data_IF_728903065955
#
_entry.id   IF_728903065955
#
_cell.length_a   1.000
_cell.length_b   1.000
_cell.length_c   1.000
_cell.angle_alpha   90.00
_cell.angle_beta   90.00
_cell.angle_gamma   90.00
#
_symmetry.space_group_name_H-M   'P 1'
#
loop_
_entity.id
_entity.type
_entity.pdbx_description
1 polymer ?
#
# COMPACT_ATOMS: atom_id res chain seq x y z
N UNK A 1 6.01 -1.35 -10.76
CA UNK A 1 5.49 -1.37 -9.17
C UNK A 1 5.30 -2.45 -8.88
N UNK A 2 4.09 -3.31 -9.36
CA UNK A 2 4.36 -4.70 -9.20
C UNK A 2 5.18 -5.56 -8.34
N UNK A 3 6.32 -5.45 -9.36
CA UNK A 3 7.22 -6.18 -9.00
C UNK A 3 8.01 -6.18 -7.48
N UNK A 4 7.64 -4.86 -6.83
CA UNK A 4 7.87 -4.59 -5.36
C UNK A 4 6.84 -4.69 -4.38
N UNK A 5 5.71 -4.28 -5.22
CA UNK A 5 4.17 -4.56 -4.05
C UNK A 5 4.20 -6.13 -3.71
N UNK A 6 4.72 -7.22 -4.62
CA UNK A 6 4.14 -8.52 -4.64
C UNK A 6 4.99 -9.02 -3.63
N UNK A 7 6.27 -9.10 -3.74
CA UNK A 7 7.21 -9.29 -2.45
C UNK A 7 7.31 -9.06 -1.05
N UNK A 8 6.84 -7.25 -1.31
CA UNK A 8 6.79 -6.66 0.49
C UNK A 8 5.61 -7.17 1.11
N UNK A 9 4.63 -6.97 0.17
CA UNK A 9 2.89 -7.00 0.39
C UNK A 9 3.01 -8.85 1.59
N UNK A 10 3.44 -10.24 0.11
CA UNK A 10 4.09 -11.21 1.31
C UNK A 10 4.26 -11.21 2.21
N UNK A 11 5.67 -10.47 2.37
CA UNK A 11 6.21 -10.29 3.41
C UNK A 11 5.99 -9.66 5.02
N UNK A 12 5.13 -8.57 4.46
CA UNK A 12 4.10 -8.02 5.39
C UNK A 12 2.70 -9.04 6.21
N UNK A 13 2.67 -10.64 5.11
CA UNK A 13 1.47 -10.49 5.76
C UNK A 13 2.51 -12.20 6.47
N UNK A 14 3.59 -12.33 6.11
CA UNK A 14 4.42 -13.14 7.04
C UNK A 14 4.31 -12.99 8.20
N UNK A 15 5.22 -11.62 8.61
CA UNK A 15 5.10 -10.70 9.73
C UNK A 15 4.44 -11.06 10.57
N UNK A 16 2.84 -10.37 10.24
CA UNK A 16 1.55 -10.44 11.04
C UNK A 16 0.92 -11.73 11.17
N UNK A 17 1.11 -12.91 10.10
CA UNK A 17 1.07 -14.06 10.79
C UNK A 17 2.19 -14.96 11.67
N UNK A 18 3.03 -14.54 11.60
CA UNK A 18 4.29 -15.73 12.50
C UNK A 18 5.08 -14.40 13.10
N UNK A 19 5.30 -12.96 13.27
CA UNK A 19 5.83 -11.91 14.30
C UNK A 19 5.47 -11.47 14.66
N UNK A 20 3.66 -11.33 14.27
CA UNK A 20 2.87 -10.85 15.77
C UNK A 20 2.97 -11.64 16.48
N UNK A 21 3.49 -10.73 18.16
CA UNK A 21 3.75 -10.90 19.64
C UNK A 21 2.28 -11.61 19.96
N UNK A 22 2.21 -12.51 21.00
CA UNK A 22 1.08 -13.21 22.09
C UNK A 22 0.52 -11.95 22.81
N UNK A 23 0.72 -10.85 23.04
CA UNK A 23 -0.03 -9.65 23.08
C UNK A 23 -0.70 -8.56 22.47
N UNK A 24 -0.91 -9.32 21.36
CA UNK A 24 -1.22 -8.61 20.56
C UNK A 24 -2.24 -9.49 19.50
N UNK A 25 -2.54 -10.73 20.27
CA UNK A 25 -3.42 -12.03 18.93
C UNK A 25 -4.75 -11.64 18.88
N UNK A 26 -5.24 -10.86 20.05
CA UNK A 26 -6.46 -10.17 19.43
C UNK A 26 -6.93 -9.43 18.72
N UNK A 27 -5.74 -8.79 18.05
CA UNK A 27 -5.91 -8.14 17.10
C UNK A 27 -5.16 -8.13 15.33
N UNK A 28 -4.48 -9.98 15.74
CA UNK A 28 -4.04 -10.02 15.04
C UNK A 28 -4.59 -10.38 13.41
N UNK A 29 -5.68 -10.71 13.28
CA UNK A 29 -6.79 -11.19 12.16
C UNK A 29 -7.26 -9.68 12.00
N UNK A 30 -7.17 -8.63 12.77
CA UNK A 30 -7.49 -7.88 12.23
C UNK A 30 -6.72 -6.87 10.78
N UNK A 31 -5.31 -6.97 12.09
CA UNK A 31 -4.47 -6.73 10.97
C UNK A 31 -4.09 -7.30 9.79
N UNK A 32 -4.06 -8.42 10.01
CA UNK A 32 -4.59 -9.25 8.36
C UNK A 32 -5.42 -8.86 7.68
N UNK A 33 -6.84 -9.14 7.93
CA UNK A 33 -7.57 -8.44 7.19
C UNK A 33 -7.62 -6.87 6.33
N UNK A 34 -7.14 -5.85 7.24
CA UNK A 34 -6.70 -4.89 6.58
C UNK A 34 -5.63 -4.69 5.79
N UNK A 35 -4.79 -5.47 6.16
CA UNK A 35 -3.43 -5.70 5.02
C UNK A 35 -3.78 -6.31 3.88
N UNK A 36 -5.17 -7.48 3.91
CA UNK A 36 -5.20 -8.20 2.58
C UNK A 36 -5.86 -7.41 1.73
N UNK A 37 -6.61 -6.67 2.44
CA UNK A 37 -7.65 -5.55 1.03
C UNK A 37 -7.24 -4.98 0.72
N UNK A 38 -6.21 -3.96 1.50
CA UNK A 38 -4.96 -2.63 1.27
C UNK A 38 -4.33 -3.88 0.02
N UNK A 39 -3.53 -4.68 0.52
CA UNK A 39 -2.55 -5.03 -0.88
C UNK A 39 -3.30 -5.58 -2.35
N UNK A 40 -4.93 -5.67 -1.92
CA UNK A 40 -5.70 -6.53 -3.26
C UNK A 40 -5.68 -5.10 -3.91
N UNK A 41 -6.18 -4.16 -3.18
CA UNK A 41 -5.92 -2.70 -3.96
C UNK A 41 -5.06 -1.84 -5.06
N UNK A 42 -4.09 -2.63 -4.04
CA UNK A 42 -2.80 -2.06 -4.76
C UNK A 42 -2.20 -2.82 -6.08
N UNK A 43 -2.32 -3.86 -5.75
CA UNK A 43 -2.14 -5.21 -6.69
C UNK A 43 -3.29 -4.70 -7.89
N UNK A 44 -4.70 -4.50 -7.39
CA UNK A 44 -5.85 -4.09 -8.67
C UNK A 44 -5.68 -2.70 -9.43
N UNK A 45 -5.13 -1.36 -8.95
CA UNK A 45 -4.73 -0.49 -9.17
C UNK A 45 -3.54 -0.43 -10.26
N UNK A 46 -2.45 -0.79 -9.20
CA UNK A 46 -1.03 -1.29 -10.06
C UNK A 46 -0.87 -1.93 -11.80
N UNK A 47 -1.73 -3.10 -11.40
CA UNK A 47 -1.18 -3.93 -12.23
C UNK A 47 -2.42 -4.88 -12.85
N UNK A 48 -3.60 -4.84 -12.08
CA UNK A 48 -4.55 -5.55 -12.85
C UNK A 48 -5.64 -4.47 -13.87
N UNK A 49 -6.10 -3.53 -13.60
CA UNK A 49 -6.72 -2.39 -14.16
C UNK A 49 -5.83 -1.41 -14.97
N UNK A 50 -4.81 -0.71 -13.86
CA UNK A 50 -4.15 0.30 -14.17
C UNK A 50 -4.17 1.09 -14.95
N UNK A 51 -5.28 2.40 -14.28
CA UNK A 51 -6.54 3.24 -14.48
C UNK A 51 -5.61 4.32 -15.65
N UNK A 52 -6.40 4.48 -16.75
CA UNK A 52 -5.58 5.82 -17.38
C UNK A 52 -6.74 6.53 -17.32
N UNK A 53 -7.06 7.56 -16.49
CA UNK A 53 -8.15 8.85 -15.92
C UNK A 53 -7.80 10.03 -16.51
N UNK A 54 -9.21 11.04 -16.88
CA UNK A 54 -9.08 11.79 -17.72
C UNK A 54 -9.31 13.23 -17.31
N UNK A 55 -8.92 13.29 -16.05
CA UNK A 55 -9.14 14.28 -14.98
C UNK A 55 -9.33 15.94 -15.56
N UNK A 56 -9.96 16.83 -15.62
CA UNK A 56 -11.66 16.75 -15.02
C UNK A 56 -12.60 16.49 -15.59
N UNK A 57 -12.96 15.35 -16.70
CA UNK A 57 -13.98 14.52 -16.92
C UNK A 57 -13.51 13.44 -15.95
N UNK A 58 -14.81 12.96 -15.44
CA UNK A 58 -14.52 11.69 -14.87
C UNK A 58 -14.90 10.95 -15.79
N UNK A 59 -13.66 10.36 -16.34
CA UNK A 59 -13.64 9.45 -17.57
C UNK A 59 -12.24 8.51 -17.22
N UNK A 60 -12.52 7.19 -17.82
CA UNK A 60 -11.07 6.86 -17.99
C UNK A 60 -11.21 5.26 -18.78
N UNK A 61 -10.18 4.60 -18.80
CA UNK A 61 -9.86 3.27 -19.22
C UNK A 61 -9.09 2.47 -18.57
N UNK A 62 -8.96 0.89 -18.39
CA UNK A 62 -8.05 0.58 -17.44
C UNK A 62 -7.00 0.17 -19.64
N UNK A 63 -5.67 -0.08 -18.70
CA UNK A 63 -4.35 -0.52 -19.42
C UNK A 63 -4.21 -1.86 -18.60
N UNK A 64 -4.90 -1.69 -17.73
CA UNK A 64 -3.79 -3.62 -17.00
C UNK A 64 -3.81 -4.63 -17.72
N UNK A 65 -3.79 -6.26 -16.51
CA UNK A 65 -3.55 -7.75 -17.23
C UNK A 65 -5.25 -7.67 -17.19
N UNK A 66 -6.48 -7.27 -16.83
CA UNK A 66 -7.92 -7.89 -17.19
C UNK A 66 -8.32 -7.17 -18.71
N UNK A 67 -7.53 -6.09 -19.45
CA UNK A 67 -8.05 -5.33 -20.41
C UNK A 67 -7.32 -6.90 -21.80
N UNK A 68 -6.34 -7.24 -20.84
CA UNK A 68 -5.32 -7.87 -22.39
C UNK A 68 -6.55 -9.34 -22.52
N UNK A 69 -6.71 -10.19 -21.27
CA UNK A 69 -7.64 -11.45 -21.37
C UNK A 69 -9.19 -10.37 -21.50
N UNK A 70 -9.32 -9.67 -22.00
CA UNK A 70 -10.89 -8.99 -22.72
C UNK A 70 -12.42 -9.31 -21.48
N UNK A 71 -11.29 -8.64 -20.46
CA UNK A 71 -12.38 -8.29 -19.42
C UNK A 71 -12.99 -6.90 -19.86
N UNK A 72 -14.33 -6.84 -20.22
CA UNK A 72 -15.27 -5.42 -20.22
C UNK A 72 -14.60 -4.25 -19.36
N UNK A 73 -14.79 -3.15 -19.82
CA UNK A 73 -14.26 -1.54 -18.99
C UNK A 73 -15.33 -1.65 -17.99
N UNK A 74 -16.34 -1.98 -18.05
CA UNK A 74 -17.32 -1.65 -17.23
C UNK A 74 -17.82 -2.48 -15.93
N UNK A 75 -16.94 -3.59 -16.11
CA UNK A 75 -16.97 -4.24 -15.28
C UNK A 75 -15.37 -4.31 -14.58
N UNK A 76 -14.63 -3.99 -15.05
CA UNK A 76 -13.23 -3.23 -14.24
C UNK A 76 -13.72 -2.02 -12.97
N UNK A 77 -13.98 -0.82 -14.10
CA UNK A 77 -14.52 0.05 -13.56
C UNK A 77 -14.97 0.06 -12.38
N UNK A 78 -16.42 -0.77 -12.45
CA UNK A 78 -16.86 -0.85 -10.99
C UNK A 78 -15.74 -1.69 -10.14
N UNK A 79 -15.43 -2.39 -10.40
CA UNK A 79 -14.90 -3.78 -9.52
C UNK A 79 -13.94 -2.55 -8.64
N UNK A 80 -13.11 -1.94 -9.29
CA UNK A 80 -11.70 -0.68 -8.78
C UNK A 80 -12.14 0.41 -7.88
N UNK A 81 -13.81 0.96 -8.49
CA UNK A 81 -14.69 1.77 -7.69
C UNK A 81 -15.18 0.94 -6.26
N UNK A 82 -15.85 -0.07 -6.58
CA UNK A 82 -15.80 -0.69 -5.10
C UNK A 82 -15.05 -1.08 -4.25
N UNK A 83 -13.73 -1.34 -4.76
CA UNK A 83 -12.65 -1.41 -3.79
C UNK A 83 -12.02 -0.67 -3.58
N UNK A 84 -12.13 0.87 -4.10
CA UNK A 84 -11.62 1.86 -3.36
C UNK A 84 -13.30 2.30 -2.16
N UNK A 85 -14.04 2.19 -2.68
CA UNK A 85 -15.07 2.71 -1.68
C UNK A 85 -14.93 1.71 -0.44
N UNK A 86 -14.71 0.47 -0.56
CA UNK A 86 -14.33 -0.03 0.47
C UNK A 86 -13.43 -0.01 1.66
N UNK A 87 -12.72 0.16 1.18
CA UNK A 87 -11.26 0.99 1.62
C UNK A 87 -11.16 1.71 2.44
N UNK A 88 -11.89 2.97 1.77
CA UNK A 88 -12.15 4.53 2.54
C UNK A 88 -13.79 4.38 3.04
N UNK A 89 -14.34 3.57 3.14
CA UNK A 89 -15.68 3.55 3.75
C UNK A 89 -16.80 4.44 3.17
N UNK A 90 -16.57 4.53 1.66
CA UNK A 90 -17.44 6.16 0.86
C UNK A 90 -18.35 5.21 -0.02
N UNK A 91 -18.77 3.72 0.54
CA UNK A 91 -19.67 2.81 -0.45
C UNK A 91 -21.11 3.38 -0.50
N UNK A 92 -21.26 4.03 0.14
CA UNK A 92 -22.86 4.73 -0.05
C UNK A 92 -22.85 6.02 -0.55
N UNK A 93 -22.01 6.63 -0.63
CA UNK A 93 -21.75 8.11 -1.57
C UNK A 93 -21.60 7.57 -3.17
N UNK A 94 -20.53 6.75 -2.96
CA UNK A 94 -20.46 6.28 -4.39
C UNK A 94 -21.41 5.57 -5.17
N UNK A 95 -21.94 5.04 -4.70
CA UNK A 95 -23.69 4.15 -5.05
C UNK A 95 -24.46 5.67 -5.92
N UNK A 96 -24.56 6.71 -5.27
CA UNK A 96 -24.60 8.06 -5.65
C UNK A 96 -24.25 8.41 -7.17
N UNK A 97 -23.01 8.68 -6.86
CA UNK A 97 -22.00 8.71 -7.98
C UNK A 97 -22.28 8.15 -8.91
N UNK A 98 -22.38 6.65 -9.22
CA UNK A 98 -21.93 5.72 -10.04
C UNK A 98 -23.15 5.97 -11.21
N UNK A 99 -23.93 6.65 -11.50
CA UNK A 99 -24.61 6.75 -12.47
C UNK A 99 -23.66 7.25 -13.87
N UNK A 100 -24.00 6.05 -14.80
CA UNK A 100 -23.06 5.88 -15.83
C UNK A 100 -23.58 6.89 -16.67
N UNK A 101 -23.19 7.75 -17.38
CA UNK A 101 -23.66 8.87 -18.02
C UNK A 101 -23.32 8.37 -19.56
N UNK A 102 -24.49 8.51 -20.12
CA UNK A 102 -23.60 7.85 -21.66
C UNK A 102 -23.92 8.66 -22.85
N UNK A 103 -23.35 9.93 -22.06
CA UNK A 103 -23.51 10.74 -23.31
C UNK A 103 -21.98 11.54 -23.40
N UNK A 104 -21.40 10.28 -24.34
CA UNK A 104 -20.11 10.33 -23.91
C UNK A 104 -19.29 11.50 -25.16
N UNK A 105 -20.06 12.21 -25.78
CA UNK A 105 -19.80 13.15 -27.01
C UNK A 105 -19.47 14.40 -26.41
N UNK A 106 -20.16 14.57 -25.59
CA UNK A 106 -20.54 15.83 -25.12
C UNK A 106 -19.09 16.66 -24.09
N UNK A 107 -18.53 15.44 -23.25
CA UNK A 107 -17.66 15.52 -22.63
C UNK A 107 -16.28 15.70 -22.87
N UNK A 108 -16.25 15.12 -23.76
CA UNK A 108 -14.69 14.78 -24.71
C UNK A 108 -14.21 16.41 -25.22
N UNK A 109 -15.17 17.65 -25.42
CA UNK A 109 -14.95 18.69 -26.05
C UNK A 109 -14.72 19.34 -24.63
N UNK A 110 -14.71 19.48 -23.59
CA UNK A 110 -13.82 19.99 -22.89
C UNK A 110 -12.81 19.92 -22.40
N UNK A 111 -11.79 18.61 -23.31
CA UNK A 111 -10.57 18.09 -23.31
C UNK A 111 -9.92 19.07 -24.34
N UNK A 112 -8.32 19.25 -24.01
CA UNK A 112 -7.61 19.65 -25.21
C UNK A 112 -7.69 17.89 -26.05
N UNK A 113 -7.20 18.33 -27.22
CA UNK A 113 -7.03 17.57 -28.39
C UNK A 113 -6.23 16.66 -28.33
N UNK A 114 -6.51 15.22 -27.88
CA UNK A 114 -6.09 14.23 -27.40
C UNK A 114 -5.40 13.37 -28.13
N UNK A 115 -4.76 12.15 -28.17
CA UNK A 115 -3.50 11.38 -29.03
C UNK A 115 -4.75 10.77 -29.42
N UNK A 116 -4.86 10.23 -30.79
CA UNK A 116 -6.04 9.27 -32.00
C UNK A 116 -6.23 8.31 -31.13
N UNK A 117 -5.39 7.06 -30.23
CA UNK A 117 -5.30 6.02 -29.08
C UNK A 117 -6.33 6.26 -28.39
N UNK A 118 -6.75 7.33 -27.41
CA UNK A 118 -7.31 7.62 -26.39
C UNK A 118 -8.97 8.13 -26.94
N UNK A 119 -8.95 8.02 -28.29
CA UNK A 119 -10.39 8.19 -28.80
C UNK A 119 -11.35 7.09 -29.21
N UNK A 120 -10.37 6.52 -29.81
CA UNK A 120 -9.99 4.75 -30.46
C UNK A 120 -10.21 3.94 -28.98
N UNK A 121 -9.91 4.51 -27.38
CA UNK A 121 -10.26 3.84 -26.34
C UNK A 121 -11.23 3.53 -25.83
N UNK A 122 -11.78 1.68 -25.00
CA UNK A 122 -12.97 2.16 -24.74
C UNK A 122 -13.11 2.98 -23.33
N UNK A 123 -13.25 4.27 -23.42
CA UNK A 123 -13.39 5.19 -22.78
C UNK A 123 -14.71 5.06 -21.62
N UNK A 124 -14.94 4.99 -20.47
CA UNK A 124 -16.07 4.62 -19.45
C UNK A 124 -15.99 6.52 -18.85
N UNK A 125 -17.32 6.96 -18.92
CA UNK A 125 -17.37 7.96 -18.12
C UNK A 125 -18.11 7.51 -16.90
N UNK A 126 -17.43 8.08 -15.82
CA UNK A 126 -18.36 7.92 -14.43
C UNK A 126 -19.87 8.56 -14.35
N UNK A 127 -19.27 9.76 -14.42
CA UNK A 127 -20.09 11.13 -14.38
C UNK A 127 -20.01 12.18 -15.28
N UNK A 128 -21.02 13.01 -15.84
CA UNK A 128 -20.51 14.19 -16.64
C UNK A 128 -20.57 15.66 -15.10
N UNK A 129 -21.09 14.86 -13.89
CA UNK A 129 -21.68 15.78 -13.48
C UNK A 129 -20.75 16.21 -11.76
N UNK A 130 -19.39 17.30 -12.17
CA UNK A 130 -18.44 17.40 -11.14
C UNK A 130 -18.98 16.99 -9.56
N UNK A 131 -20.44 17.81 -9.58
CA UNK A 131 -20.61 17.79 -7.98
C UNK A 131 -20.55 16.44 -7.26
N UNK A 132 -21.06 15.27 -8.05
CA UNK A 132 -20.75 13.90 -7.71
C UNK A 132 -19.30 13.75 -7.06
N UNK A 133 -18.55 13.95 -8.11
CA UNK A 133 -17.31 13.85 -7.13
C UNK A 133 -16.70 14.57 -6.54
N UNK A 134 -17.36 15.97 -6.70
CA UNK A 134 -16.69 16.96 -5.35
C UNK A 134 -17.34 16.62 -4.02
N UNK A 135 -18.35 16.09 -4.07
CA UNK A 135 -19.52 15.43 -2.82
C UNK A 135 -18.55 14.43 -2.60
N UNK A 136 -18.51 13.55 -3.27
CA UNK A 136 -17.50 12.31 -3.06
C UNK A 136 -16.41 12.44 -1.94
N UNK A 137 -15.72 13.32 -2.35
CA UNK A 137 -14.17 14.00 -2.10
C UNK A 137 -14.66 14.92 -0.68
N UNK A 138 -15.51 15.73 -0.59
CA UNK A 138 -15.82 16.49 0.74
C UNK A 138 -16.46 15.13 1.83
N UNK A 139 -16.78 14.10 1.07
CA UNK A 139 -17.31 13.62 2.01
C UNK A 139 -16.16 12.63 3.05
N UNK A 140 -15.21 11.99 1.67
CA UNK A 140 -14.18 11.44 2.01
C UNK A 140 -13.30 11.67 3.32
N UNK A 141 -12.95 13.11 2.74
CA UNK A 141 -12.03 13.42 3.66
C UNK A 141 -13.10 14.02 5.67
N UNK A 142 -14.47 14.48 5.33
CA UNK A 142 -15.10 13.96 6.45
C UNK A 142 -14.77 12.98 7.48
N UNK A 143 -15.33 12.03 6.60
CA UNK A 143 -14.90 10.48 7.18
C UNK A 143 -13.83 10.20 7.92
N UNK A 144 -12.59 10.16 7.39
CA UNK A 144 -11.04 10.50 7.52
C UNK A 144 -10.89 11.53 8.79
N UNK A 145 -11.04 12.66 9.02
CA UNK A 145 -10.94 13.60 10.04
C UNK A 145 -12.07 13.15 10.97
N UNK A 146 -12.92 12.70 10.75
CA UNK A 146 -13.80 11.93 12.12
C UNK A 146 -13.06 10.49 12.77
N UNK A 147 -12.70 9.79 11.82
CA UNK A 147 -11.65 8.73 12.39
C UNK A 147 -10.69 8.95 12.78
N UNK A 148 -9.90 9.87 12.59
CA UNK A 148 -8.60 10.69 13.13
C UNK A 148 -8.94 10.97 14.51
N UNK A 149 -10.09 11.55 14.71
CA UNK A 149 -10.59 12.04 16.24
C UNK A 149 -11.37 11.08 17.05
N UNK A 150 -11.92 10.24 16.18
CA UNK A 150 -12.31 8.88 17.05
C UNK A 150 -11.07 8.24 18.01
N UNK A 151 -10.25 7.98 16.65
CA UNK A 151 -9.03 7.31 17.27
C UNK A 151 -7.71 7.94 18.59
N UNK A 152 -7.87 9.01 18.24
CA UNK A 152 -7.49 9.75 19.03
C UNK A 152 -7.98 9.58 20.56
N UNK A 153 -9.39 9.87 20.20
CA UNK A 153 -9.99 10.09 21.65
C UNK A 153 -10.05 8.30 22.43
N UNK A 154 -10.02 7.19 21.58
CA UNK A 154 -10.23 5.84 22.21
C UNK A 154 -8.29 5.81 22.35
N UNK A 155 -7.20 6.18 21.79
CA UNK A 155 -5.84 6.06 22.35
C UNK A 155 -5.60 7.14 23.59
N UNK A 156 -6.60 7.99 23.83
CA UNK A 156 -6.34 8.42 25.10
C UNK A 156 -6.97 7.79 25.80
N UNK A 157 -8.10 7.61 25.41
CA UNK A 157 -8.70 6.77 26.84
C UNK A 157 -8.05 5.29 27.27
N UNK A 158 -7.41 4.95 26.02
CA UNK A 158 -6.44 3.52 26.52
C UNK A 158 -5.11 3.65 27.60
N UNK A 159 -5.01 4.85 27.28
CA UNK A 159 -3.55 5.57 27.93
C UNK A 159 -4.03 5.91 29.60
N UNK A 160 -5.00 6.57 29.27
CA UNK A 160 -5.22 6.63 30.67
C UNK A 160 -6.27 6.01 31.44
N UNK A 161 -6.73 4.62 31.05
CA UNK A 161 -7.10 3.85 31.65
C UNK A 161 -5.72 2.56 32.34
N UNK A 162 -5.09 2.78 31.66
CA UNK A 162 -3.93 1.85 31.69
C UNK A 162 -2.90 2.57 32.76
N UNK A 163 -3.30 3.92 32.84
CA UNK A 163 -2.37 4.99 33.84
C UNK A 163 -3.13 4.84 34.91
N UNK A 164 -4.43 4.59 35.19
CA UNK A 164 -5.40 4.75 36.29
C UNK A 164 -5.48 3.43 36.93
N UNK A 165 -5.63 2.58 36.38
CA UNK A 165 -5.92 0.92 36.58
C UNK A 165 -4.68 0.40 37.67
N UNK A 166 -3.61 1.23 38.41
CA UNK A 166 -2.41 0.89 38.41
C UNK A 166 -2.30 0.29 40.08
N UNK A 167 -2.15 -1.21 40.26
CA UNK A 167 -1.24 -2.16 40.79
C UNK A 167 0.00 -2.70 39.63
N UNK A 168 0.01 -1.85 38.69
CA UNK A 168 0.77 -2.10 37.49
C UNK A 168 2.45 -1.31 37.48
N UNK A 169 3.61 -2.49 37.44
CA UNK A 169 5.15 -1.14 37.02
C UNK A 169 5.15 -0.65 36.42
N UNK A 170 6.16 0.19 36.37
CA UNK A 170 6.55 1.35 35.87
C UNK A 170 7.32 0.88 34.04
N UNK A 171 7.62 -0.24 33.82
CA UNK A 171 8.27 -1.14 33.17
C UNK A 171 7.41 -1.31 31.94
N UNK A 172 5.48 -1.86 31.83
CA UNK A 172 5.11 -2.34 31.69
C UNK A 172 4.28 -1.04 30.91
N UNK A 173 4.15 0.26 31.70
CA UNK A 173 3.64 1.13 31.16
C UNK A 173 4.35 1.43 29.86
N UNK A 174 6.02 1.34 30.07
CA UNK A 174 6.60 2.33 29.15
C UNK A 174 6.84 1.31 27.94
N UNK A 175 6.31 0.10 27.84
CA UNK A 175 6.08 -1.10 26.57
C UNK A 175 5.19 -0.40 26.16
N UNK A 176 3.88 -0.25 26.85
CA UNK A 176 2.48 0.43 26.42
C UNK A 176 2.63 1.87 25.61
N UNK A 177 3.24 2.52 25.84
CA UNK A 177 3.47 4.07 25.40
C UNK A 177 4.24 3.45 24.00
N UNK A 178 5.39 2.54 24.11
CA UNK A 178 5.60 2.24 22.93
C UNK A 178 5.04 1.90 21.52
N UNK A 179 4.25 0.92 21.98
CA UNK A 179 3.21 -0.18 21.18
C UNK A 179 2.31 1.11 20.88
N UNK A 180 1.49 1.76 21.26
CA UNK A 180 0.84 2.57 21.03
C UNK A 180 1.30 3.84 19.85
N UNK A 181 2.70 4.22 20.27
CA UNK A 181 3.08 5.23 19.37
C UNK A 181 3.43 4.71 17.97
N UNK A 182 3.44 3.40 17.78
CA UNK A 182 4.12 2.41 16.72
C UNK A 182 2.40 2.80 15.93
N UNK A 183 1.29 2.18 16.69
CA UNK A 183 0.03 2.34 15.98
C UNK A 183 -0.20 3.50 14.98
N UNK A 184 -0.19 4.68 16.23
CA UNK A 184 -0.18 5.90 15.31
C UNK A 184 0.75 6.22 14.26
N UNK A 185 2.21 5.82 14.41
CA UNK A 185 2.75 6.04 12.93
C UNK A 185 2.19 5.43 11.75
N UNK A 186 1.24 4.26 12.16
CA UNK A 186 1.31 3.13 10.95
C UNK A 186 -0.32 3.76 10.78
N UNK A 187 -1.22 4.19 11.71
CA UNK A 187 -2.38 4.42 11.17
C UNK A 187 -2.31 5.86 10.38
N UNK A 188 -1.32 6.86 10.52
CA UNK A 188 -1.69 8.52 10.12
C UNK A 188 -0.58 8.08 8.58
N UNK A 189 0.59 7.27 8.40
CA UNK A 189 0.47 6.73 7.32
C UNK A 189 0.13 6.60 5.78
N UNK A 190 -0.96 6.06 5.71
CA UNK A 190 -1.68 5.97 4.50
C UNK A 190 -2.60 6.93 3.93
N UNK A 191 -3.07 8.23 5.49
CA UNK A 191 -3.59 9.52 5.27
C UNK A 191 -2.84 10.42 4.59
N UNK A 192 -1.51 10.23 5.27
CA UNK A 192 -0.82 11.39 5.13
C UNK A 192 -0.51 11.13 3.04
N UNK A 193 -0.32 10.16 2.39
CA UNK A 193 0.17 9.57 1.12
C UNK A 193 -1.25 10.15 0.38
N UNK A 194 -1.99 9.90 0.91
CA UNK A 194 -3.54 10.33 -0.07
C UNK A 194 -4.20 11.99 -0.05
N UNK A 195 -3.95 12.19 1.34
CA UNK A 195 -3.55 13.90 1.05
C UNK A 195 -3.31 14.28 -0.19
N UNK A 196 -2.10 13.96 -0.54
CA UNK A 196 -1.71 14.92 -1.80
C UNK A 196 -2.41 14.67 -3.13
N UNK A 197 -2.78 13.30 -3.77
CA UNK A 197 -4.13 13.11 -4.93
C UNK A 197 -4.95 13.81 -4.56
N UNK A 198 -5.26 13.68 -3.52
CA UNK A 198 -7.18 13.87 -3.11
C UNK A 198 -6.99 16.15 -3.62
N UNK A 199 -6.39 16.78 -2.47
CA UNK A 199 -5.94 17.91 -2.50
C UNK A 199 -6.22 18.45 -4.47
N UNK A 200 -5.27 17.10 -4.88
CA UNK A 200 -4.70 17.74 -6.61
C UNK A 200 -6.23 17.78 -7.34
N UNK A 201 -7.16 16.28 -6.71
CA UNK A 201 -7.93 16.40 -7.62
C UNK A 201 -9.10 17.14 -8.01
N UNK A 202 -9.04 17.49 -6.21
CA UNK A 202 -10.35 18.86 -6.25
C UNK A 202 -9.63 19.84 -6.78
N UNK A 203 -8.95 20.26 -6.56
CA UNK A 203 -7.98 21.64 -7.27
C UNK A 203 -8.71 21.38 -9.12
N UNK A 204 -7.65 20.73 -9.54
CA UNK A 204 -7.87 20.40 -11.20
C UNK A 204 -9.78 20.41 -11.31
N UNK A 205 -10.30 19.61 -10.64
CA UNK A 205 -11.63 19.71 -10.83
C UNK A 205 -12.65 20.89 -10.53
N UNK A 206 -11.83 21.51 -10.05
CA UNK A 206 -12.60 22.91 -9.55
C UNK A 206 -12.02 23.84 -10.83
N UNK A 207 -10.73 23.90 -11.19
CA UNK A 207 -10.21 24.73 -12.01
C UNK A 207 -10.08 24.81 -13.37
N UNK A 208 -10.82 23.21 -13.76
CA UNK A 208 -10.89 22.72 -15.04
C UNK A 208 -10.12 22.37 -16.08
N UNK A 209 -8.81 22.53 -15.24
CA UNK A 209 -7.11 22.37 -16.43
C UNK A 209 -6.92 20.76 -16.40
N UNK A 210 -6.77 20.23 -17.60
CA UNK A 210 -6.46 18.58 -17.81
C UNK A 210 -5.24 18.47 -18.13
N UNK A 211 -4.48 17.64 -17.26
CA UNK A 211 -3.09 17.17 -16.94
C UNK A 211 -3.02 16.09 -17.20
N UNK A 212 -2.29 15.03 -18.15
CA UNK A 212 -2.07 13.87 -17.68
C UNK A 212 -1.08 13.54 -16.98
N UNK A 213 0.18 14.21 -17.26
CA UNK A 213 1.21 13.99 -16.14
C UNK A 213 0.73 13.75 -14.65
N UNK A 214 0.10 14.72 -14.26
CA UNK A 214 -0.34 14.81 -12.95
C UNK A 214 -1.54 13.56 -12.71
N UNK A 215 -2.38 13.53 -13.40
CA UNK A 215 -3.49 12.14 -13.56
C UNK A 215 -2.67 10.80 -13.15
N UNK A 216 -1.83 10.44 -14.20
CA UNK A 216 -0.98 9.52 -13.78
C UNK A 216 -0.54 9.69 -12.53
N UNK A 217 0.19 10.80 -11.84
CA UNK A 217 1.02 10.72 -10.63
C UNK A 217 0.09 10.44 -9.42
N UNK A 218 -1.47 11.08 -9.64
CA UNK A 218 -2.89 10.79 -8.03
C UNK A 218 -2.88 9.20 -8.63
N UNK A 219 -2.76 8.74 -9.77
CA UNK A 219 -2.80 7.09 -9.87
C UNK A 219 -1.70 5.87 -9.68
N UNK A 220 -0.54 6.91 -9.50
CA UNK A 220 0.84 6.18 -8.89
C UNK A 220 0.37 6.08 -7.66
N UNK A 221 0.41 7.00 -6.79
CA UNK A 221 0.07 7.86 -5.07
C UNK A 221 -1.29 7.00 -4.77
N UNK A 222 -2.05 6.83 -5.57
CA UNK A 222 -3.04 5.54 -5.20
C UNK A 222 -2.97 4.17 -5.33
N UNK A 223 -2.26 4.05 -6.14
CA UNK A 223 -1.75 2.84 -6.36
C UNK A 223 -0.46 2.17 -5.04
N UNK A 224 0.63 3.77 -4.76
CA UNK A 224 1.03 2.83 -3.78
C UNK A 224 0.95 3.34 -2.29
N UNK A 225 0.26 3.76 -1.92
CA UNK A 225 -0.54 4.13 -0.50
C UNK A 225 0.08 2.67 0.85
N UNK A 226 -0.57 1.55 -0.01
CA UNK A 226 -0.66 0.44 0.72
C UNK A 226 0.67 -0.06 0.52
N UNK A 227 1.78 -0.56 -0.36
CA UNK A 227 2.90 0.06 -0.18
C UNK A 227 3.55 0.36 0.96
N UNK A 228 3.54 1.95 0.67
CA UNK A 228 4.51 2.75 2.21
C UNK A 228 4.23 2.37 3.26
N UNK A 229 2.84 2.07 3.59
CA UNK A 229 2.10 1.61 4.47
C UNK A 229 2.96 0.50 5.22
N UNK A 230 2.96 -0.58 4.29
CA UNK A 230 3.23 -1.78 4.84
C UNK A 230 5.12 -1.80 5.13
N UNK A 231 5.85 -0.55 4.37
CA UNK A 231 6.97 -0.27 4.21
C UNK A 231 7.34 -0.10 5.83
N UNK A 232 6.45 1.35 6.21
CA UNK A 232 6.13 1.55 7.48
C UNK A 232 6.14 1.18 8.78
N UNK A 233 4.81 0.35 8.36
CA UNK A 233 4.53 -1.24 9.20
C UNK A 233 5.71 -2.26 9.47
N UNK A 234 6.34 -2.27 8.61
CA UNK A 234 7.60 -3.33 8.97
C UNK A 234 8.81 -2.37 9.59
N UNK A 235 8.76 -1.48 9.35
CA UNK A 235 9.71 -0.39 9.87
C UNK A 235 9.52 0.15 11.39
N UNK A 236 8.44 -0.03 11.64
CA UNK A 236 7.93 0.95 13.27
C UNK A 236 7.34 -0.30 14.10
N UNK A 237 7.19 -2.11 13.61
CA UNK A 237 7.15 -2.77 14.58
C UNK A 237 7.92 -3.61 14.50
N UNK A 238 8.93 -3.33 15.90
CA UNK A 238 10.17 -4.27 16.11
C UNK A 238 10.06 -5.33 16.39
N UNK A 239 9.09 -6.35 16.42
CA UNK A 239 9.25 -7.62 15.50
C UNK A 239 9.46 -8.43 14.57
N UNK A 240 8.18 -7.36 13.66
CA UNK A 240 8.54 -7.13 12.17
C UNK A 240 10.31 -6.94 11.60
N UNK A 241 10.90 -5.80 12.19
CA UNK A 241 11.84 -5.22 11.75
C UNK A 241 13.51 -6.45 12.30
N UNK A 242 13.09 -6.70 13.41
CA UNK A 242 14.15 -7.77 13.55
C UNK A 242 13.80 -9.06 12.59
N UNK A 243 12.60 -9.55 12.62
CA UNK A 243 12.56 -10.62 11.44
C UNK A 243 12.86 -10.01 10.28
N UNK A 244 12.92 -8.82 9.69
CA UNK A 244 13.48 -8.32 8.29
C UNK A 244 15.17 -8.68 8.40
N UNK A 245 15.40 -7.90 9.55
CA UNK A 245 17.16 -7.96 9.45
C UNK A 245 17.66 -9.81 9.75
N UNK A 246 17.11 -10.36 10.27
CA UNK A 246 17.35 -11.99 10.34
C UNK A 246 17.31 -12.55 8.86
N UNK A 247 16.63 -12.18 7.83
CA UNK A 247 16.44 -12.58 6.62
C UNK A 247 17.86 -12.34 5.82
N UNK A 248 18.26 -10.88 6.02
CA UNK A 248 19.53 -10.46 5.36
C UNK A 248 20.73 -10.82 6.47
N UNK A 249 20.71 -10.98 7.78
CA UNK A 249 21.73 -11.70 7.92
C UNK A 249 22.28 -13.00 8.19
N UNK A 250 21.10 -14.01 8.09
CA UNK A 250 20.99 -15.25 7.87
C UNK A 250 21.78 -15.56 6.08
N UNK A 251 21.36 -14.57 4.96
CA UNK A 251 22.07 -14.62 3.99
C UNK A 251 24.05 -14.30 4.21
N UNK A 252 23.95 -13.07 4.92
CA UNK A 252 25.31 -12.52 4.89
C UNK A 252 26.55 -13.80 6.05
N UNK A 253 25.20 -14.55 6.81
CA UNK A 253 26.20 -15.47 7.19
C UNK A 253 26.39 -16.62 6.92
N UNK A 254 25.30 -17.41 6.23
CA UNK A 254 25.59 -17.98 5.35
C UNK A 254 27.39 -18.25 3.99
N UNK A 255 27.02 -16.94 3.37
CA UNK A 255 28.20 -16.33 2.29
C UNK A 255 29.54 -16.50 3.07
N UNK A 256 29.57 -16.19 4.30
CA UNK A 256 30.52 -16.22 5.42
C UNK A 256 31.48 -17.19 5.67
N UNK A 257 30.20 -18.15 6.30
CA UNK A 257 30.58 -19.69 6.34
C UNK A 257 31.07 -20.43 4.96
N UNK A 258 30.60 -20.48 3.64
CA UNK A 258 30.92 -21.02 2.65
C UNK A 258 32.31 -19.99 2.17
N UNK A 259 32.86 -19.26 2.90
CA UNK A 259 34.49 -18.69 1.92
C UNK A 259 35.13 -19.19 3.64
N UNK A 260 34.35 -19.43 4.64
CA UNK A 260 35.29 -19.94 5.70
C UNK A 260 35.92 -21.36 5.49
N UNK A 261 34.88 -22.37 5.07
CA UNK A 261 34.57 -23.24 4.52
C UNK A 261 35.69 -23.52 3.18
N UNK A 262 35.79 -22.65 2.40
CA UNK A 262 36.88 -23.15 1.23
C UNK A 262 37.71 -22.85 1.31
N UNK A 263 37.99 -21.27 2.33
CA UNK A 263 39.49 -21.34 2.73
C UNK A 263 40.32 -22.22 3.53
N UNK A 264 39.69 -22.87 4.44
CA UNK A 264 39.95 -24.03 5.08
C UNK A 264 40.28 -25.35 4.22
N UNK A 265 39.42 -25.55 3.32
CA UNK A 265 39.79 -27.29 2.31
C UNK A 265 41.27 -26.69 1.27
N UNK A 266 41.27 -25.06 1.33
CA UNK A 266 42.51 -24.69 0.34
C UNK A 266 44.04 -24.83 1.34
N UNK A 267 43.54 -24.06 2.79
CA UNK A 267 44.76 -24.14 3.73
C UNK A 267 45.24 -25.59 3.84
N UNK A 268 43.96 -26.66 4.32
CA UNK A 268 44.40 -28.49 4.54
C UNK A 268 44.84 -28.62 3.21
N UNK A 269 44.66 -28.46 1.50
CA UNK A 269 45.18 -29.17 0.94
C UNK A 269 46.58 -28.76 0.45
N UNK A 270 46.67 -27.40 0.67
CA UNK A 270 47.77 -26.86 0.23
C UNK A 270 49.26 -27.33 1.60
N UNK A 271 49.05 -27.79 2.57
CA UNK A 271 49.77 -27.91 3.71
C UNK A 271 49.58 -29.93 3.43
N UNK A 272 48.75 -30.54 2.79
CA UNK A 272 49.03 -32.07 2.52
C UNK A 272 50.07 -32.09 1.28
N UNK A 273 49.98 -31.08 0.32
CA UNK A 273 50.66 -31.36 -1.01
C UNK A 273 52.23 -30.70 -0.04
N UNK A 274 52.17 -29.92 0.77
CA UNK A 274 53.57 -29.56 1.56
C UNK A 274 54.36 -30.75 2.15
N UNK A 275 53.54 -31.68 3.09
CA UNK A 275 53.53 -32.56 3.56
C UNK A 275 54.34 -33.97 2.37
N UNK A 276 53.70 -34.21 1.79
CA UNK A 276 54.16 -35.03 0.35
C UNK A 276 54.73 -34.51 -0.49
N UNK A 277 55.35 -33.52 -0.50
CA UNK A 277 56.80 -32.82 -0.75
C UNK A 277 57.78 -33.07 -0.14
N UNK A 278 57.99 -33.02 0.83
CA UNK A 278 58.98 -33.23 1.98
C UNK A 278 59.31 -34.80 2.42
N UNK A 279 57.84 -35.71 1.91
CA UNK A 279 58.54 -37.28 2.18
C UNK A 279 59.36 -37.90 1.24
N UNK A 280 59.23 -37.13 -0.21
CA UNK A 280 60.11 -37.55 -1.39
C UNK A 280 61.05 -37.28 -1.38
N UNK A 281 61.96 -36.73 -0.63
CA UNK A 281 63.40 -36.31 -0.50
C UNK A 281 64.26 -37.10 0.08
N UNK A 282 63.83 -38.64 0.30
CA UNK A 282 64.94 -39.45 1.05
C UNK A 282 65.03 -40.65 0.11
#
# INVERSE_FOLDING_TARGET
>A
MTCLEVPIHLFGAYCILYKTPYSMNSVKLSMLNLHFWSSVLDLTVSSLTTPFILLPVIAGYPMGLLTYIGVPTAFQTYYVVILCASNYRVLVVLHFAMIEDRTVNSTFQTLPQLPSSVYSAPVFVLTSNVVYLVSTIVFMLFFILTEIVVIIILLHKRISMTTMSMFLSQNTISIQKKVLRNIYIQLFTPMSVLFFPLFYMLFLTVVEVYNQAMNNFCILFLAGHGLVSTIIMLWVHQPYRNAFFDVFRSSCSKDSQIINCTAKKNGDSNRTYFNNSRNRTY
#
